data_IF_849004302033
#
_entry.id   IF_849004302033
#
_cell.length_a   1.000
_cell.length_b   1.000
_cell.length_c   1.000
_cell.angle_alpha   90.00
_cell.angle_beta   90.00
_cell.angle_gamma   90.00
#
_symmetry.space_group_name_H-M   'P 1'
#
loop_
_entity.id
_entity.type
_entity.pdbx_description
1 polymer ?
#
# COMPACT_ATOMS: atom_id res chain seq x y z
N UNK A 1 -5.63 8.63 -27.71
CA UNK A 1 -5.06 7.33 -27.11
C UNK A 1 -5.77 5.97 -27.95
N UNK A 2 -5.32 4.43 -27.61
CA UNK A 2 -5.91 3.59 -28.56
C UNK A 2 -7.50 3.42 -28.17
N UNK A 3 -8.11 3.29 -29.11
CA UNK A 3 -9.70 2.93 -28.45
C UNK A 3 -10.11 2.18 -27.49
N UNK A 4 -9.12 1.03 -27.76
CA UNK A 4 -8.62 -0.45 -26.75
C UNK A 4 -7.63 -0.66 -25.97
N UNK A 5 -7.98 -0.49 -24.80
CA UNK A 5 -6.68 -0.98 -24.00
C UNK A 5 -6.87 -2.68 -23.92
N UNK A 6 -5.41 -2.69 -23.91
CA UNK A 6 -4.84 -4.13 -23.95
C UNK A 6 -4.05 -4.74 -23.03
N UNK A 7 -3.95 -5.37 -22.35
CA UNK A 7 -3.20 -6.08 -21.22
C UNK A 7 -3.17 -7.57 -21.12
N UNK A 8 -2.17 -7.80 -21.74
CA UNK A 8 -1.60 -9.34 -21.76
C UNK A 8 -3.07 -10.42 -22.55
N UNK A 9 -3.66 -9.43 -23.86
CA UNK A 9 -4.25 -10.27 -24.67
C UNK A 9 -6.29 -9.94 -24.08
N UNK A 10 -5.99 -9.29 -22.65
CA UNK A 10 -7.18 -9.17 -21.76
C UNK A 10 -8.00 -7.46 -22.38
N UNK A 11 -8.79 -7.43 -23.63
CA UNK A 11 -9.15 -5.94 -24.66
C UNK A 11 -10.04 -5.42 -23.42
N UNK A 12 -10.17 -4.27 -23.34
CA UNK A 12 -11.57 -3.40 -22.95
C UNK A 12 -11.65 -2.20 -24.25
N UNK A 13 -12.91 -2.61 -24.73
CA UNK A 13 -13.32 -1.12 -25.97
C UNK A 13 -13.55 -0.02 -25.06
N UNK A 14 -13.21 1.09 -25.76
CA UNK A 14 -13.67 2.62 -25.53
C UNK A 14 -15.16 2.11 -24.77
N UNK A 15 -15.53 2.75 -23.28
CA UNK A 15 -17.13 2.94 -22.31
C UNK A 15 -16.93 1.46 -22.26
N UNK A 16 -16.25 0.50 -22.50
CA UNK A 16 -16.53 -0.92 -21.29
C UNK A 16 -15.69 -0.85 -20.29
N UNK A 17 -16.26 -1.44 -19.49
CA UNK A 17 -15.96 -2.20 -18.25
C UNK A 17 -15.43 -3.84 -18.36
N UNK A 18 -14.75 -4.35 -17.86
CA UNK A 18 -13.94 -5.77 -18.03
C UNK A 18 -13.66 -6.25 -16.46
N UNK A 19 -14.11 -7.10 -16.03
CA UNK A 19 -14.24 -7.87 -15.10
C UNK A 19 -13.59 -9.41 -15.12
N UNK A 20 -12.31 -9.68 -15.18
CA UNK A 20 -11.56 -11.34 -15.01
C UNK A 20 -10.95 -11.34 -14.40
N UNK A 21 -9.99 -12.39 -14.85
CA UNK A 21 -8.99 -13.22 -13.89
C UNK A 21 -7.85 -12.95 -15.11
N UNK A 22 -6.65 -12.64 -14.61
CA UNK A 22 -5.15 -12.93 -15.29
C UNK A 22 -4.15 -13.78 -14.91
N UNK A 23 -3.93 -15.12 -15.70
CA UNK A 23 -3.09 -15.85 -15.27
C UNK A 23 -1.68 -15.48 -14.69
N UNK A 24 -1.01 -15.51 -13.80
CA UNK A 24 0.41 -15.38 -13.26
C UNK A 24 0.91 -16.53 -14.16
N UNK A 25 2.05 -16.28 -15.26
CA UNK A 25 2.73 -17.32 -16.26
C UNK A 25 2.94 -18.72 -15.15
N UNK A 26 2.67 -19.64 -16.40
CA UNK A 26 3.27 -20.94 -15.50
C UNK A 26 2.91 -21.37 -14.28
N UNK A 27 1.79 -20.63 -13.98
CA UNK A 27 1.29 -21.15 -12.49
C UNK A 27 -0.42 -21.67 -12.59
N UNK A 28 -0.79 -22.17 -11.65
CA UNK A 28 -2.60 -22.37 -11.66
C UNK A 28 -3.00 -21.17 -10.91
N UNK A 29 -2.60 -19.80 -10.59
CA UNK A 29 -2.62 -19.24 -10.07
C UNK A 29 -3.21 -17.83 -11.12
N UNK A 30 -4.56 -17.25 -10.76
CA UNK A 30 -5.02 -16.38 -11.84
C UNK A 30 -5.68 -15.52 -10.75
N UNK A 31 -5.63 -14.22 -10.98
CA UNK A 31 -5.11 -12.78 -10.05
C UNK A 31 -6.51 -11.90 -10.82
N UNK A 32 -7.64 -11.82 -10.05
CA UNK A 32 -8.64 -10.75 -10.44
C UNK A 32 -7.87 -9.34 -10.98
N UNK A 33 -8.84 -8.63 -11.90
CA UNK A 33 -8.81 -7.67 -12.60
C UNK A 33 -10.05 -7.21 -13.29
N UNK A 34 -10.06 -5.55 -12.97
CA UNK A 34 -11.17 -4.68 -13.91
C UNK A 34 -10.35 -3.42 -14.38
N UNK A 35 -10.88 -3.61 -15.42
CA UNK A 35 -10.71 -2.72 -16.38
C UNK A 35 -11.48 -1.59 -16.56
N UNK A 36 -11.26 -0.29 -16.38
CA UNK A 36 -12.41 0.87 -16.68
C UNK A 36 -12.17 1.54 -17.56
N UNK A 37 -12.27 0.93 -19.42
CA UNK A 37 -11.95 2.35 -20.22
C UNK A 37 -12.79 3.00 -20.41
N UNK A 38 -12.49 4.46 -20.05
CA UNK A 38 -13.78 5.59 -20.08
C UNK A 38 -13.71 6.11 -21.51
N UNK A 39 -15.11 6.82 -21.71
CA UNK A 39 -15.35 7.12 -23.07
C UNK A 39 -14.69 8.29 -23.61
N UNK A 40 -13.78 9.05 -22.46
CA UNK A 40 -13.11 10.09 -22.98
C UNK A 40 -11.76 9.81 -23.15
N UNK A 41 -10.53 10.54 -23.73
CA UNK A 41 -9.28 10.35 -23.46
C UNK A 41 -8.67 11.17 -21.94
N UNK A 42 -7.90 10.07 -21.59
CA UNK A 42 -7.38 10.75 -20.24
C UNK A 42 -5.98 9.69 -19.97
N UNK A 43 -5.74 9.98 -17.90
CA UNK A 43 -4.45 9.10 -17.76
C UNK A 43 -4.90 7.83 -17.61
N UNK A 44 -4.19 7.09 -17.14
CA UNK A 44 -4.19 5.71 -16.74
C UNK A 44 -3.75 5.78 -15.48
N UNK A 45 -4.78 5.51 -14.31
CA UNK A 45 -4.18 5.03 -13.13
C UNK A 45 -4.51 3.58 -13.14
N UNK A 46 -3.75 3.04 -12.19
CA UNK A 46 -3.39 1.45 -11.49
C UNK A 46 -3.60 1.62 -10.17
N UNK A 47 -4.54 0.66 -9.54
CA UNK A 47 -4.65 0.08 -8.32
C UNK A 47 -4.22 -0.79 -8.34
N UNK A 48 -3.37 -0.84 -7.16
CA UNK A 48 -3.39 -2.39 -6.57
C UNK A 48 -3.72 -2.58 -5.20
N UNK A 49 -4.57 -3.49 -4.43
CA UNK A 49 -4.50 -3.98 -3.19
C UNK A 49 -4.61 -5.23 -2.93
N UNK A 50 -3.84 -5.61 -1.53
CA UNK A 50 -3.63 -7.18 -1.13
C UNK A 50 -2.28 -7.58 -1.71
N UNK A 51 -1.20 -6.84 -2.01
CA UNK A 51 0.30 -6.89 -1.93
C UNK A 51 0.61 -8.03 -0.84
N UNK A 52 0.02 -7.95 -0.24
CA UNK A 52 -0.38 -8.64 1.55
C UNK A 52 -1.93 -8.99 1.82
N UNK A 53 -1.92 -10.39 1.85
CA UNK A 53 -3.21 -10.66 1.56
C UNK A 53 -4.18 -10.62 2.73
N UNK A 54 -3.57 -10.68 4.08
CA UNK A 54 -3.96 -10.18 5.28
C UNK A 54 -4.42 -8.73 5.43
N UNK A 55 -3.95 -7.59 4.63
CA UNK A 55 -4.55 -6.18 4.42
C UNK A 55 -5.95 -6.22 4.13
N UNK A 56 -6.75 -6.47 4.62
CA UNK A 56 -8.40 -6.38 4.13
C UNK A 56 -8.92 -5.25 3.59
N UNK A 57 -9.17 -4.18 4.10
CA UNK A 57 -9.49 -2.60 4.02
C UNK A 57 -9.22 -1.88 2.86
N UNK A 58 -8.26 -2.31 1.74
CA UNK A 58 -8.24 -2.01 0.74
C UNK A 58 -8.24 -2.85 -0.14
N UNK A 59 -8.21 -4.00 0.00
CA UNK A 59 -8.82 -5.02 -0.88
C UNK A 59 -10.37 -5.11 -0.82
N UNK A 60 -11.15 -4.95 0.43
CA UNK A 60 -12.65 -4.19 0.47
C UNK A 60 -12.83 -3.01 -0.45
N UNK A 61 -12.32 -1.99 -0.29
CA UNK A 61 -12.84 -0.73 -1.06
C UNK A 61 -12.23 -0.91 -2.36
N UNK A 62 -11.37 -1.50 -3.17
CA UNK A 62 -10.91 -2.04 -4.87
C UNK A 62 -11.73 -2.39 -4.92
N UNK A 63 -12.40 -3.79 -4.41
CA UNK A 63 -13.73 -4.51 -4.83
C UNK A 63 -15.23 -2.97 -5.34
N UNK A 64 -15.55 -2.88 -3.74
CA UNK A 64 -16.92 -1.87 -3.55
C UNK A 64 -16.27 -0.50 -5.14
N UNK A 65 -15.13 -0.42 -5.27
CA UNK A 65 -15.06 0.85 -6.54
C UNK A 65 -14.96 0.29 -7.33
N UNK A 66 -14.42 -0.73 -7.68
CA UNK A 66 -14.46 -1.94 -9.11
C UNK A 66 -16.01 -2.54 -9.53
N UNK A 67 -16.90 -2.19 -8.43
CA UNK A 67 -18.23 -2.22 -9.14
C UNK A 67 -19.16 -1.18 -9.09
N UNK A 68 -18.88 0.10 -8.08
CA UNK A 68 -19.31 1.39 -8.22
C UNK A 68 -19.21 2.27 -9.89
N UNK A 69 -17.88 2.19 -10.06
CA UNK A 69 -17.17 2.83 -11.24
C UNK A 69 -17.98 2.23 -12.39
N UNK A 70 -18.84 3.16 -13.18
CA UNK A 70 -19.24 2.70 -14.42
C UNK A 70 -18.09 3.68 -15.94
N UNK A 71 -17.96 3.24 -16.62
CA UNK A 71 -17.05 3.91 -18.07
C UNK A 71 -17.45 4.91 -18.23
N UNK A 72 -19.17 5.87 -18.12
CA UNK A 72 -19.39 6.73 -18.46
C UNK A 72 -19.22 8.12 -17.80
N UNK A 73 -18.47 7.81 -16.19
CA UNK A 73 -18.10 8.85 -15.74
C UNK A 73 -16.36 8.88 -15.85
N UNK A 74 -15.56 7.89 -16.54
CA UNK A 74 -14.30 8.12 -16.51
C UNK A 74 -14.16 8.88 -18.03
N UNK A 75 -12.84 9.45 -17.72
CA UNK A 75 -11.80 9.94 -18.96
C UNK A 75 -10.72 9.19 -18.23
N UNK A 76 -10.09 8.41 -19.74
CA UNK A 76 -9.24 7.54 -19.48
C UNK A 76 -8.90 6.10 -19.15
N UNK A 77 -8.43 5.42 -18.40
CA UNK A 77 -8.63 4.35 -17.92
C UNK A 77 -8.25 3.86 -16.69
N UNK A 78 -8.97 3.13 -15.73
CA UNK A 78 -9.00 2.73 -14.20
C UNK A 78 -8.61 1.35 -14.34
N UNK A 79 -7.22 1.08 -13.64
CA UNK A 79 -7.11 -0.77 -13.90
C UNK A 79 -6.68 -0.83 -12.60
N UNK A 80 -8.12 -2.06 -11.84
CA UNK A 80 -7.94 -2.59 -10.92
C UNK A 80 -7.61 -3.86 -10.60
N UNK A 81 -6.51 -4.16 -9.86
CA UNK A 81 -6.02 -5.27 -9.33
C UNK A 81 -6.60 -6.17 -7.61
N UNK A 82 -6.98 -6.88 -7.76
CA UNK A 82 -7.48 -7.16 -6.03
C UNK A 82 -8.49 -8.07 -6.01
N UNK A 83 -7.48 -9.06 -5.16
CA UNK A 83 -6.12 -9.22 -4.15
C UNK A 83 -5.06 -8.97 -5.08
N UNK A 84 -3.72 -8.53 -5.26
CA UNK A 84 -2.88 -8.78 -5.69
C UNK A 84 -2.49 -10.52 -5.66
N UNK A 85 -1.88 -10.48 -4.37
CA UNK A 85 -1.89 -12.08 -3.53
C UNK A 85 -2.85 -12.63 -3.47
N UNK A 86 -3.86 -13.43 -4.30
CA UNK A 86 -4.46 -14.34 -4.23
C UNK A 86 -4.61 -15.65 -2.98
N UNK A 87 -3.04 -15.57 -3.49
CA UNK A 87 -2.87 -17.19 -2.28
C UNK A 87 -2.85 -16.50 -0.78
N UNK A 88 -2.28 -15.49 -0.48
CA UNK A 88 -1.94 -15.30 0.60
C UNK A 88 -3.67 -14.58 1.30
N UNK A 89 -4.45 -14.06 0.71
CA UNK A 89 -5.53 -13.70 0.90
C UNK A 89 -6.38 -14.94 1.29
N UNK A 90 -6.63 -15.86 0.43
CA UNK A 90 -7.37 -17.15 0.59
C UNK A 90 -6.59 -17.95 2.30
N UNK A 91 -5.06 -17.95 2.14
CA UNK A 91 -4.76 -18.98 3.24
C UNK A 91 -4.54 -17.67 4.30
N UNK A 92 -4.76 -16.90 4.32
CA UNK A 92 -5.09 -15.74 5.81
C UNK A 92 -3.46 -15.44 5.96
N UNK A 93 -2.58 -15.34 5.30
CA UNK A 93 -1.58 -15.53 5.74
C UNK A 93 -0.80 -13.73 5.50
N UNK A 94 -0.06 -13.19 6.97
CA UNK A 94 0.09 -11.83 7.02
C UNK A 94 0.33 -11.17 5.80
N UNK A 95 1.72 -11.60 5.23
CA UNK A 95 2.29 -10.42 4.31
C UNK A 95 3.04 -11.70 3.51
N UNK A 96 3.46 -13.19 3.54
CA UNK A 96 4.13 -13.74 2.86
C UNK A 96 2.95 -14.51 1.80
N UNK A 97 3.60 -14.72 0.49
CA UNK A 97 3.16 -15.90 -0.29
C UNK A 97 3.19 -17.16 0.37
N UNK A 98 1.58 -17.74 0.35
CA UNK A 98 2.04 -19.63 0.74
C UNK A 98 2.78 -20.34 0.45
N UNK A 99 3.06 -20.34 -0.75
CA UNK A 99 3.55 -21.34 -2.23
C UNK A 99 5.19 -21.23 -1.96
N UNK A 100 6.07 -19.94 -1.85
CA UNK A 100 7.35 -19.84 -1.71
C UNK A 100 7.96 -19.28 -0.64
N UNK A 101 7.29 -18.53 0.80
CA UNK A 101 7.26 -17.89 1.62
C UNK A 101 8.01 -16.60 2.09
N UNK A 102 7.39 -15.97 0.53
CA UNK A 102 8.50 -14.89 0.09
C UNK A 102 6.94 -13.80 -0.17
N UNK A 103 7.88 -12.23 1.07
CA UNK A 103 7.39 -11.41 0.83
C UNK A 103 6.91 -10.53 -0.70
N UNK A 104 5.91 -10.98 -0.97
CA UNK A 104 5.99 -9.92 -2.63
C UNK A 104 6.26 -8.81 -2.64
N UNK A 105 5.89 -7.57 -1.62
CA UNK A 105 6.38 -6.37 -1.67
C UNK A 105 8.10 -6.27 -1.66
N UNK A 106 8.86 -7.26 -1.61
CA UNK A 106 10.31 -7.43 -1.79
C UNK A 106 11.04 -8.12 -2.92
N UNK A 107 10.15 -8.33 -3.49
CA UNK A 107 10.44 -9.42 -5.28
C UNK A 107 10.29 -8.44 -6.50
N UNK A 108 9.79 -7.26 -6.17
CA UNK A 108 10.19 -6.10 -7.35
C UNK A 108 11.73 -6.27 -8.11
N UNK A 109 11.58 -6.00 -9.26
CA UNK A 109 10.79 -6.03 -10.17
C UNK A 109 10.46 -7.70 -10.82
N UNK A 110 11.16 -8.73 -9.91
CA UNK A 110 10.36 -9.98 -10.12
C UNK A 110 11.27 -10.92 -11.12
N UNK A 111 10.88 -11.70 -11.34
CA UNK A 111 11.72 -12.89 -12.39
C UNK A 111 10.50 -13.92 -13.14
N UNK A 112 10.24 -13.87 -14.45
CA UNK A 112 9.43 -14.51 -14.97
C UNK A 112 9.81 -16.32 -15.45
N UNK A 113 10.90 -16.67 -14.94
CA UNK A 113 11.43 -18.06 -14.25
C UNK A 113 11.36 -18.11 -12.69
N UNK A 114 11.01 -17.67 -11.98
CA UNK A 114 11.27 -17.34 -10.62
C UNK A 114 9.92 -18.30 -9.92
N UNK A 115 10.18 -17.76 -8.39
CA UNK A 115 9.04 -18.54 -7.44
C UNK A 115 7.55 -17.81 -7.90
N UNK A 116 6.54 -17.86 -7.33
CA UNK A 116 5.02 -17.32 -7.54
C UNK A 116 5.01 -16.02 -7.26
N UNK A 117 5.49 -15.71 -6.50
CA UNK A 117 5.74 -13.96 -5.63
C UNK A 117 7.10 -13.17 -6.94
N UNK A 118 8.30 -13.89 -7.58
CA UNK A 118 8.83 -13.05 -8.57
C UNK A 118 8.00 -13.35 -9.83
N UNK A 119 7.09 -14.34 -10.00
CA UNK A 119 6.46 -14.02 -11.15
C UNK A 119 5.30 -13.29 -11.38
N UNK A 120 4.74 -13.08 -10.05
CA UNK A 120 3.55 -11.89 -9.49
C UNK A 120 3.87 -10.89 -10.33
N UNK A 121 5.37 -10.35 -9.20
CA UNK A 121 5.93 -8.92 -8.99
C UNK A 121 6.56 -8.88 -11.04
N UNK A 122 6.97 -9.74 -11.45
CA UNK A 122 7.14 -9.73 -12.86
C UNK A 122 6.40 -9.26 -13.75
N UNK A 123 5.33 -9.62 -13.42
CA UNK A 123 3.93 -9.43 -14.37
C UNK A 123 3.26 -7.73 -14.19
N UNK A 124 3.36 -7.40 -12.91
CA UNK A 124 3.30 -6.18 -12.81
C UNK A 124 3.84 -4.95 -13.14
N UNK A 125 5.23 -5.43 -13.24
CA UNK A 125 6.85 -4.92 -13.26
C UNK A 125 6.52 -4.61 -15.24
N UNK A 126 6.07 -5.56 -16.02
CA UNK A 126 6.46 -5.59 -17.23
C UNK A 126 5.07 -5.24 -17.75
N UNK A 127 4.02 -5.89 -17.65
CA UNK A 127 2.39 -5.22 -18.20
C UNK A 127 1.46 -3.98 -17.21
N UNK A 128 1.93 -3.84 -16.55
CA UNK A 128 0.95 -2.95 -15.80
C UNK A 128 1.64 -1.62 -15.27
N UNK A 129 2.67 -1.59 -15.12
CA UNK A 129 3.57 -0.22 -14.33
C UNK A 129 3.71 0.65 -16.08
N UNK A 130 3.97 -0.13 -17.20
CA UNK A 130 4.63 0.85 -17.95
C UNK A 130 3.28 1.41 -18.68
N UNK A 131 2.02 1.29 -18.39
CA UNK A 131 0.50 1.61 -18.94
C UNK A 131 0.00 2.46 -17.78
N UNK A 132 0.80 2.89 -16.73
CA UNK A 132 -0.09 3.44 -15.72
C UNK A 132 0.79 4.58 -15.91
N UNK A 133 -0.17 6.13 -15.66
CA UNK A 133 0.22 7.77 -15.98
C UNK A 133 0.77 7.96 -14.28
N UNK A 134 0.03 7.00 -13.10
CA UNK A 134 0.24 7.13 -12.04
C UNK A 134 -0.30 5.85 -11.26
N UNK A 135 0.06 5.09 -10.28
CA UNK A 135 0.24 4.06 -9.40
C UNK A 135 -0.30 4.48 -7.87
N UNK A 136 -1.72 3.76 -7.53
CA UNK A 136 -2.10 3.89 -6.09
C UNK A 136 -1.72 2.42 -5.90
N UNK A 137 -1.36 1.80 -4.60
CA UNK A 137 -1.01 0.62 -3.67
C UNK A 137 -1.66 0.58 -2.45
N UNK A 138 -2.61 -0.04 -2.50
CA UNK A 138 -3.20 -0.02 -1.06
C UNK A 138 -2.74 -0.91 -0.37
N UNK A 139 -2.52 -0.40 0.66
CA UNK A 139 -1.69 -1.43 2.11
C UNK A 139 -2.36 -1.36 3.71
N UNK A 140 -2.11 -2.08 4.55
CA UNK A 140 -3.03 -1.40 5.78
C UNK A 140 -1.66 -1.99 6.82
N UNK A 141 -1.88 -1.82 7.73
CA UNK A 141 -1.16 -2.62 9.02
C UNK A 141 -1.47 -4.28 8.85
N UNK A 142 -0.65 -5.32 8.38
CA UNK A 142 -0.65 -6.45 8.52
C UNK A 142 -1.82 -7.38 9.68
N UNK A 143 -2.08 -8.70 9.89
CA UNK A 143 -2.88 -9.40 10.96
C UNK A 143 -1.93 -8.86 12.38
N UNK A 144 -0.79 -8.53 12.34
CA UNK A 144 0.19 -8.08 13.58
C UNK A 144 0.40 -7.11 13.58
N UNK A 145 0.17 -5.79 13.10
CA UNK A 145 0.73 -4.71 13.46
C UNK A 145 -0.92 -3.80 13.00
N UNK A 146 -0.94 -2.74 14.09
CA UNK A 146 -2.01 -1.76 14.68
C UNK A 146 -1.07 -0.85 13.71
N UNK A 147 -1.30 0.39 12.92
CA UNK A 147 -1.31 1.45 12.51
C UNK A 147 -2.14 2.93 12.55
N UNK A 148 -1.60 3.93 12.73
CA UNK A 148 -2.07 5.13 12.32
C UNK A 148 -1.87 5.47 10.98
N UNK A 149 -3.32 5.77 10.58
CA UNK A 149 -3.32 6.28 8.67
C UNK A 149 -2.34 7.10 8.37
N UNK A 150 -1.39 6.89 6.92
CA UNK A 150 -0.27 7.79 6.85
C UNK A 150 -0.04 7.01 5.00
N UNK A 151 0.45 7.93 4.37
CA UNK A 151 0.77 7.12 2.97
C UNK A 151 2.61 7.84 2.55
N UNK A 152 2.75 6.92 2.13
CA UNK A 152 4.19 6.69 1.58
C UNK A 152 4.51 7.50 0.21
N UNK A 153 5.23 8.02 -0.24
CA UNK A 153 5.14 8.89 -1.40
C UNK A 153 6.85 8.38 -2.07
N UNK A 154 7.98 8.15 -3.28
CA UNK A 154 9.07 7.71 -3.48
C UNK A 154 9.91 9.13 -3.23
N UNK A 155 10.75 8.63 -2.87
CA UNK A 155 12.22 9.96 -2.33
C UNK A 155 13.50 10.24 -3.24
N UNK A 156 12.62 9.75 -5.12
CA UNK A 156 14.09 9.79 -5.73
C UNK A 156 14.32 11.50 -5.78
N UNK A 157 15.76 11.68 -5.63
CA UNK A 157 16.29 12.89 -5.96
C UNK A 157 16.20 13.61 -6.96
N UNK A 158 15.52 14.91 -6.92
CA UNK A 158 15.52 16.21 -7.82
C UNK A 158 14.53 15.26 -9.17
N UNK A 159 13.13 14.36 -9.00
CA UNK A 159 12.82 14.11 -9.46
C UNK A 159 11.24 14.60 -9.60
N UNK A 160 10.69 14.57 -11.01
CA UNK A 160 9.44 15.28 -11.48
C UNK A 160 8.79 13.99 -10.94
N UNK A 161 8.27 12.88 -11.03
CA UNK A 161 7.85 11.66 -10.23
C UNK A 161 7.69 11.93 -9.19
N UNK A 162 8.78 11.98 -7.91
CA UNK A 162 8.26 12.16 -6.41
C UNK A 162 7.59 13.50 -6.52
N UNK A 163 7.69 14.56 -7.36
CA UNK A 163 7.52 15.71 -7.06
C UNK A 163 4.99 15.61 -7.42
N UNK A 164 5.10 15.18 -8.35
CA UNK A 164 3.83 14.60 -8.46
C UNK A 164 3.68 13.84 -7.45
N UNK A 165 4.18 12.42 -7.03
CA UNK A 165 3.27 11.77 -6.25
C UNK A 165 3.15 12.13 -4.84
N UNK A 166 4.33 13.75 -4.21
CA UNK A 166 3.50 14.13 -3.06
C UNK A 166 2.61 15.16 -3.43
N UNK A 167 2.34 15.66 -4.73
CA UNK A 167 1.46 16.43 -5.05
C UNK A 167 -0.07 15.87 -4.91
N UNK A 168 -0.19 14.40 -5.46
CA UNK A 168 -1.12 13.80 -5.29
C UNK A 168 -1.56 13.33 -3.74
N UNK A 169 -0.40 12.66 -3.22
CA UNK A 169 -0.55 12.37 -1.70
C UNK A 169 -1.16 13.62 -1.22
N UNK A 170 -1.21 14.89 -0.98
CA UNK A 170 -1.87 16.12 -0.41
C UNK A 170 -3.31 16.32 -0.53
N UNK A 171 -3.75 15.47 -1.34
CA UNK A 171 -5.73 15.45 -1.61
C UNK A 171 -6.08 14.50 -0.95
N UNK A 172 -5.14 13.59 -0.33
CA UNK A 172 -5.80 12.58 0.72
C UNK A 172 -5.84 13.28 2.30
N UNK A 173 -7.22 12.57 2.45
CA UNK A 173 -7.56 12.96 4.02
C UNK A 173 -6.40 11.71 5.59
N UNK A 174 -5.31 13.01 5.09
CA UNK A 174 -4.39 11.90 6.46
C UNK A 174 -3.82 13.05 7.05
N UNK A 175 -3.05 12.66 8.16
CA UNK A 175 -2.14 13.30 8.60
C UNK A 175 -0.61 13.54 8.57
N UNK A 176 0.08 12.54 8.23
CA UNK A 176 0.98 12.21 8.13
C UNK A 176 1.53 11.31 6.11
N UNK A 177 2.22 12.08 6.08
CA UNK A 177 3.16 11.38 4.75
C UNK A 177 4.67 11.02 4.98
N UNK A 178 4.90 9.93 4.52
CA UNK A 178 6.27 9.49 4.55
C UNK A 178 7.73 9.50 3.45
N UNK A 179 8.57 10.50 3.48
CA UNK A 179 8.79 10.29 1.77
C UNK A 179 10.17 8.83 2.61
N UNK A 180 9.54 7.90 1.22
CA UNK A 180 10.47 6.84 1.44
C UNK A 180 11.71 6.85 0.68
N UNK A 181 12.95 6.12 0.83
CA UNK A 181 13.91 6.00 0.16
C UNK A 181 14.47 4.58 -0.33
N UNK A 182 13.55 3.52 -0.19
CA UNK A 182 13.59 2.31 -0.19
C UNK A 182 13.68 1.91 -1.53
N UNK A 183 14.39 1.11 -2.49
CA UNK A 183 14.60 0.94 -3.57
C UNK A 183 13.82 -0.42 -4.01
N UNK A 184 12.86 -0.88 -3.38
CA UNK A 184 12.18 -2.57 -3.11
C UNK A 184 10.57 -1.90 -2.90
N UNK A 185 9.99 -3.03 -3.56
CA UNK A 185 8.39 -2.66 -3.12
C UNK A 185 7.77 -1.92 -4.39
N UNK A 186 6.79 -2.49 -4.52
CA UNK A 186 5.62 -1.91 -5.80
C UNK A 186 5.78 -0.84 -5.84
N UNK A 187 5.25 -0.11 -5.22
CA UNK A 187 5.23 1.40 -5.52
C UNK A 187 6.26 2.19 -5.96
N UNK A 188 7.89 2.00 -4.87
CA UNK A 188 9.38 2.44 -4.98
C UNK A 188 9.77 1.74 -6.31
N UNK A 189 9.00 0.80 -6.74
CA UNK A 189 9.70 0.02 -7.93
C UNK A 189 9.26 0.93 -9.46
N UNK A 190 8.05 0.97 -9.31
CA UNK A 190 7.10 2.06 -10.23
C UNK A 190 7.82 3.25 -10.38
N UNK A 191 7.92 3.86 -9.41
CA UNK A 191 8.38 5.00 -9.46
C UNK A 191 10.04 5.28 -9.65
N UNK A 192 10.56 4.40 -9.62
CA UNK A 192 12.21 3.97 -10.20
C UNK A 192 12.06 3.89 -11.86
N UNK A 193 11.18 3.20 -12.32
CA UNK A 193 10.50 2.74 -13.78
C UNK A 193 9.93 3.75 -14.00
N UNK A 194 10.08 4.99 -13.82
CA UNK A 194 8.99 6.52 -14.32
C UNK A 194 7.64 6.56 -13.99
N UNK A 195 7.27 5.82 -12.80
CA UNK A 195 5.82 6.36 -12.64
C UNK A 195 5.47 6.85 -11.33
N UNK A 196 4.99 7.80 -11.17
CA UNK A 196 4.91 8.46 -10.40
C UNK A 196 3.41 6.86 -9.10
N UNK A 197 4.32 7.23 -8.08
CA UNK A 197 3.49 6.40 -7.27
C UNK A 197 3.20 7.07 -5.75
N UNK A 198 2.21 5.97 -5.28
CA UNK A 198 2.35 6.29 -3.89
C UNK A 198 1.38 4.74 -2.95
N UNK A 199 2.07 4.96 -1.75
CA UNK A 199 1.47 3.35 -0.71
C UNK A 199 0.90 4.01 0.28
N UNK A 200 -0.36 3.71 0.33
CA UNK A 200 -1.66 4.46 1.30
C UNK A 200 -1.85 3.38 2.34
N UNK A 201 -1.85 3.63 3.89
CA UNK A 201 -1.56 2.78 4.90
C UNK A 201 -3.10 2.98 5.47
N UNK A 202 -3.90 2.57 5.56
CA UNK A 202 -5.18 2.47 6.52
C UNK A 202 -5.82 0.90 6.89
N UNK A 203 -6.27 1.25 8.17
CA UNK A 203 -6.89 -0.06 9.23
C UNK A 203 -5.46 -1.28 9.58
N UNK A 204 -5.56 -2.47 10.25
CA UNK A 204 -4.52 -3.29 10.53
C UNK A 204 -5.32 -3.74 11.22
N UNK A 205 -4.36 -5.02 11.98
CA UNK A 205 -4.76 -6.06 13.23
C UNK A 205 -5.58 -7.07 12.25
N UNK A 206 -5.50 -7.38 11.00
CA UNK A 206 -6.48 -8.22 10.01
C UNK A 206 -7.95 -7.83 10.18
N UNK A 207 -8.44 -6.75 10.54
CA UNK A 207 -9.70 -6.12 10.25
C UNK A 207 -10.07 -5.47 9.16
N UNK A 208 -11.05 -5.86 8.89
CA UNK A 208 -12.05 -5.26 7.85
C UNK A 208 -13.04 -4.03 8.27
N UNK A 209 -12.43 -2.78 8.84
CA UNK A 209 -13.58 -1.80 9.47
C UNK A 209 -14.00 -1.21 8.36
N UNK A 210 -15.23 -0.82 8.37
CA UNK A 210 -16.13 0.05 7.70
C UNK A 210 -15.48 1.22 7.24
N UNK A 211 -15.39 2.31 8.67
CA UNK A 211 -14.48 3.17 8.42
C UNK A 211 -13.41 3.24 7.68
N UNK A 212 -12.44 1.97 7.32
CA UNK A 212 -11.20 2.39 6.77
C UNK A 212 -11.42 2.24 5.08
N UNK A 213 -12.64 1.47 5.10
CA UNK A 213 -13.02 0.90 3.67
C UNK A 213 -13.55 2.00 3.12
N UNK A 214 -14.46 3.16 4.06
CA UNK A 214 -15.29 4.56 3.61
C UNK A 214 -13.95 5.42 3.36
N UNK A 215 -13.18 5.68 3.91
CA UNK A 215 -11.55 6.20 4.09
C UNK A 215 -10.85 5.93 3.11
N UNK A 216 -11.12 4.99 2.56
CA UNK A 216 -10.17 4.17 0.99
C UNK A 216 -10.99 4.82 0.16
N UNK A 217 -12.00 4.53 0.01
CA UNK A 217 -13.22 5.12 -1.14
C UNK A 217 -13.06 6.52 -1.36
N UNK A 218 -13.24 7.59 -0.15
CA UNK A 218 -12.84 8.83 -0.62
C UNK A 218 -11.47 9.51 -0.47
N UNK A 219 -10.69 8.54 -0.52
CA UNK A 219 -8.63 8.78 -1.21
C UNK A 219 -8.88 8.63 -2.47
N UNK A 220 -9.60 7.62 -3.13
CA UNK A 220 -9.29 6.89 -4.47
C UNK A 220 -10.61 7.66 -5.31
N UNK A 221 -11.59 8.39 -4.71
CA UNK A 221 -12.47 9.74 -5.38
C UNK A 221 -11.12 10.40 -5.56
N UNK A 222 -10.50 11.07 -4.42
CA UNK A 222 -10.14 12.42 -4.28
C UNK A 222 -8.49 12.19 -5.30
N UNK A 223 -7.83 11.18 -5.45
CA UNK A 223 -6.87 10.50 -6.41
C UNK A 223 -7.48 10.99 -8.12
N UNK A 224 -8.78 9.94 -8.38
CA UNK A 224 -9.50 10.22 -9.76
C UNK A 224 -9.83 11.37 -9.72
N UNK A 225 -10.11 12.13 -9.23
CA UNK A 225 -10.52 14.08 -9.17
C UNK A 225 -9.05 14.84 -9.79
N UNK A 226 -8.07 14.59 -8.55
CA UNK A 226 -7.14 15.02 -9.32
C UNK A 226 -6.41 14.87 -10.14
N UNK A 227 -6.64 13.64 -10.87
CA UNK A 227 -5.56 13.43 -11.72
C UNK A 227 -6.59 13.31 -13.24
N UNK A 228 -8.25 13.86 -12.91
CA UNK A 228 -8.40 14.45 -14.31
C UNK A 228 -9.03 13.07 -14.47
N UNK A 229 -9.43 12.13 -14.00
CA UNK A 229 -10.28 10.64 -14.40
C UNK A 229 -11.85 11.29 -14.22
N UNK A 230 -11.88 11.58 -13.01
CA UNK A 230 -13.43 11.78 -12.53
C UNK A 230 -13.39 13.34 -12.77
N UNK A 231 -14.52 13.95 -13.38
CA UNK A 231 -15.25 15.49 -13.35
C UNK A 231 -16.57 15.17 -12.41
N UNK A 232 -15.45 15.64 -10.89
CA UNK A 232 -16.35 15.67 -9.87
C UNK A 232 -15.61 16.43 -8.57
N UNK A 233 -16.09 17.02 -7.41
CA UNK A 233 -15.84 17.71 -6.24
C UNK A 233 -14.76 16.71 -5.49
N UNK A 234 -14.10 17.40 -5.44
CA UNK A 234 -12.79 16.41 -4.06
C UNK A 234 -13.66 16.14 -2.78
N UNK A 235 -13.56 14.94 -2.34
CA UNK A 235 -14.55 14.91 -0.60
C UNK A 235 -13.40 16.07 -0.05
N UNK A 236 -14.20 16.31 1.11
CA UNK A 236 -13.43 17.37 2.01
C UNK A 236 -12.44 16.50 2.50
N UNK A 237 -11.13 17.12 3.08
CA UNK A 237 -10.37 16.86 3.87
C UNK A 237 -10.30 17.30 5.15
N UNK A 238 -10.26 16.16 6.11
CA UNK A 238 -10.35 16.93 7.23
C UNK A 238 -8.74 17.11 7.78
N UNK A 239 -8.19 16.20 7.44
CA UNK A 239 -6.07 16.75 7.17
C UNK A 239 -5.56 16.96 6.23
N UNK A 240 -4.57 17.73 6.07
CA UNK A 240 -3.60 17.93 4.84
C UNK A 240 -2.40 17.03 5.62
N UNK A 241 -1.57 16.18 4.89
CA UNK A 241 -1.07 15.48 5.12
C UNK A 241 0.41 16.37 5.23
N UNK A 242 1.18 16.10 6.60
CA UNK A 242 2.62 16.93 6.83
C UNK A 242 3.72 15.93 6.93
N UNK A 243 4.88 16.05 6.34
CA UNK A 243 5.79 15.65 6.30
C UNK A 243 6.38 15.02 7.45
N UNK A 244 6.77 13.33 7.66
CA UNK A 244 6.79 12.81 9.21
C UNK A 244 8.52 12.60 8.51
N UNK A 245 9.43 12.53 9.15
CA UNK A 245 11.19 12.81 8.65
C UNK A 245 12.19 11.93 9.54
N UNK A 246 13.00 11.47 9.09
CA UNK A 246 14.02 10.81 10.14
C UNK A 246 13.02 9.72 10.88
N UNK A 247 12.49 8.85 10.16
CA UNK A 247 11.57 7.51 10.46
C UNK A 247 12.87 5.75 10.96
N UNK A 248 12.34 6.02 12.19
CA UNK A 248 13.14 4.83 12.90
C UNK A 248 12.10 3.83 12.96
N UNK A 249 12.88 2.56 12.03
CA UNK A 249 12.16 1.13 12.34
C UNK A 249 12.59 0.24 13.52
N UNK A 250 12.24 0.51 14.52
CA UNK A 250 12.91 -0.30 15.90
C UNK A 250 12.61 -1.29 15.81
N UNK A 251 13.23 -2.27 15.32
CA UNK A 251 13.68 -3.56 15.11
C UNK A 251 14.15 -4.83 16.31
N UNK A 252 13.80 -5.77 16.88
CA UNK A 252 14.21 -6.55 17.77
C UNK A 252 15.19 -7.40 17.18
N UNK A 253 16.17 -7.47 18.09
CA UNK A 253 17.34 -8.37 17.90
C UNK A 253 17.55 -9.77 18.60
N UNK A 254 16.61 -9.73 19.20
CA UNK A 254 15.94 -11.24 19.93
C UNK A 254 14.35 -11.39 20.01
N UNK A 255 14.26 -12.86 20.15
CA UNK A 255 12.76 -13.28 20.44
C UNK A 255 12.05 -13.15 21.42
N UNK A 256 11.03 -12.96 21.55
CA UNK A 256 10.42 -12.69 22.88
C UNK A 256 9.19 -12.19 22.99
N UNK A 257 8.26 -12.11 24.02
CA UNK A 257 7.19 -11.79 24.23
C UNK A 257 6.73 -10.35 24.23
N UNK A 258 6.29 -9.51 23.17
CA UNK A 258 6.09 -7.97 23.25
C UNK A 258 5.02 -7.59 23.86
N UNK A 259 5.37 -6.68 24.79
CA UNK A 259 4.24 -6.03 25.47
C UNK A 259 4.50 -4.30 24.96
N UNK A 260 3.62 -3.61 24.11
CA UNK A 260 3.83 -2.11 23.93
C UNK A 260 3.19 -1.16 24.67
N UNK A 261 4.08 0.04 25.08
CA UNK A 261 3.57 1.20 25.68
C UNK A 261 3.04 2.38 25.05
N UNK A 262 3.10 2.13 24.37
CA UNK A 262 2.40 3.29 23.25
C UNK A 262 1.60 2.89 22.23
N UNK A 263 0.88 4.12 21.86
CA UNK A 263 -0.15 3.49 20.81
C UNK A 263 -0.09 4.46 19.89
N UNK A 264 -0.49 3.85 18.21
CA UNK A 264 -0.58 4.34 17.14
C UNK A 264 -1.03 5.67 17.27
N UNK A 265 -0.21 7.10 16.40
CA UNK A 265 -0.55 8.70 16.57
C UNK A 265 0.32 9.27 17.79
N UNK A 266 0.86 8.19 19.01
CA UNK A 266 1.13 8.89 20.17
C UNK A 266 2.17 9.67 19.72
N UNK A 267 2.50 10.66 20.41
CA UNK A 267 4.01 11.98 20.34
C UNK A 267 4.78 11.35 21.62
N UNK A 268 5.50 11.11 21.13
CA UNK A 268 6.87 10.88 22.05
C UNK A 268 7.98 11.66 22.31
N UNK A 269 8.45 11.60 23.37
CA UNK A 269 9.81 12.65 23.71
C UNK A 269 10.84 10.99 23.56
N UNK A 270 12.12 11.82 22.86
CA UNK A 270 13.33 10.99 23.11
C UNK A 270 13.08 10.13 25.00
N UNK A 271 13.72 9.22 25.43
CA UNK A 271 13.73 8.40 26.25
C UNK A 271 12.54 8.36 26.76
N UNK A 272 11.19 8.34 25.99
CA UNK A 272 9.96 7.40 26.87
C UNK A 272 9.69 6.01 26.22
N UNK A 273 9.36 5.44 27.07
CA UNK A 273 9.27 3.58 26.85
C UNK A 273 8.17 3.28 25.54
N UNK A 274 9.02 2.60 25.24
CA UNK A 274 7.79 2.53 23.39
C UNK A 274 7.21 0.84 24.29
N UNK A 275 8.34 0.49 24.81
CA UNK A 275 7.65 -0.94 25.63
C UNK A 275 8.44 -2.45 26.02
N UNK A 276 8.75 -3.49 26.30
CA UNK A 276 9.50 -4.05 26.42
C UNK A 276 8.89 -5.74 25.74
N UNK A 277 10.28 -6.55 25.37
CA UNK A 277 10.55 -7.90 25.63
C UNK A 277 10.88 -8.51 27.03
N UNK A 278 9.62 -9.96 27.07
CA UNK A 278 10.34 -10.94 28.07
C UNK A 278 10.57 -11.93 27.24
N UNK A 279 10.78 -13.15 28.46
CA UNK A 279 10.93 -14.68 27.99
C UNK A 279 9.67 -15.50 28.23
N UNK A 280 9.70 -16.43 27.91
CA UNK A 280 8.10 -17.03 28.21
C UNK A 280 8.20 -17.14 29.58
N UNK A 281 8.60 -17.42 30.19
CA UNK A 281 8.73 -17.02 32.03
C UNK A 281 8.14 -15.38 32.73
N UNK A 282 7.88 -14.51 32.25
CA UNK A 282 8.04 -13.53 32.24
C UNK A 282 8.90 -12.30 32.81
N UNK A 283 10.18 -13.35 32.52
CA UNK A 283 11.53 -12.27 32.87
C UNK A 283 11.52 -11.01 31.51
N UNK A 284 11.94 -9.61 32.10
CA UNK A 284 12.10 -8.81 31.33
C UNK A 284 13.63 -8.95 31.01
N UNK A 285 13.73 -9.19 29.17
CA UNK A 285 14.90 -9.53 28.58
C UNK A 285 15.49 -7.81 27.98
N UNK A 286 14.48 -7.08 27.40
CA UNK A 286 14.66 -5.55 27.32
C UNK A 286 13.65 -4.89 27.36
N UNK A 287 14.38 -3.54 27.51
CA UNK A 287 13.25 -2.54 27.27
C UNK A 287 13.60 -1.70 26.43
N UNK A 288 12.28 -0.95 25.61
CA UNK A 288 13.00 -0.48 24.36
C UNK A 288 12.36 0.87 24.70
N UNK A 289 13.01 2.21 24.42
CA UNK A 289 12.89 3.41 24.66
C UNK A 289 12.97 4.06 23.30
N UNK A 290 12.32 5.67 22.88
CA UNK A 290 12.74 6.10 22.34
C UNK A 290 13.72 7.24 22.05
N UNK A 291 14.42 6.79 20.83
CA UNK A 291 15.71 7.39 20.14
C UNK A 291 15.50 9.02 20.14
N UNK A 292 14.40 9.17 19.53
CA UNK A 292 14.48 10.90 19.76
C UNK A 292 12.67 11.24 19.35
N UNK A 293 12.58 12.51 19.79
CA UNK A 293 11.39 12.84 19.93
C UNK A 293 10.65 12.39 18.31
N UNK A 294 8.90 11.57 18.52
CA UNK A 294 8.26 11.51 17.06
C UNK A 294 6.59 11.43 17.82
N UNK A 295 6.40 10.75 16.00
CA UNK A 295 4.95 10.36 16.60
C UNK A 295 4.73 8.88 15.92
N UNK A 296 3.77 8.12 16.71
CA UNK A 296 3.90 6.75 16.70
C UNK A 296 3.55 6.59 15.00
N UNK A 297 3.88 5.85 14.03
CA UNK A 297 2.71 5.28 12.75
C UNK A 297 2.53 4.08 13.13
N UNK A 298 3.40 3.28 13.43
CA UNK A 298 2.79 1.76 13.25
C UNK A 298 3.45 1.05 14.58
N UNK A 299 3.13 -0.10 14.99
CA UNK A 299 3.53 -1.16 16.04
C UNK A 299 2.60 -2.33 16.02
N UNK A 300 4.31 -3.54 16.32
CA UNK A 300 3.67 -4.62 16.33
C UNK A 300 2.63 -5.14 17.37
N UNK A 301 1.32 -5.11 16.78
CA UNK A 301 0.05 -6.22 18.02
C UNK A 301 -0.09 -7.20 18.68
N UNK A 302 0.85 -8.17 17.69
CA UNK A 302 1.15 -9.76 18.58
C UNK A 302 2.06 -9.89 20.14
N UNK A 303 1.77 -10.73 20.61
CA UNK A 303 2.32 -10.63 21.54
C UNK A 303 3.64 -11.76 21.07
N UNK A 304 3.82 -12.38 20.29
CA UNK A 304 5.04 -13.12 19.96
C UNK A 304 5.76 -12.32 19.00
N UNK A 305 7.08 -12.04 19.18
CA UNK A 305 7.98 -10.88 18.22
C UNK A 305 9.08 -12.22 18.11
N UNK A 306 9.26 -12.62 17.34
CA UNK A 306 10.55 -13.04 16.78
C UNK A 306 11.75 -12.59 16.60
N UNK A 307 12.96 -12.60 16.47
CA UNK A 307 13.85 -11.72 16.27
C UNK A 307 13.90 -11.00 14.48
N UNK A 308 14.24 -9.95 14.65
CA UNK A 308 14.18 -9.03 13.07
C UNK A 308 12.70 -8.42 13.47
N UNK A 309 11.78 -8.86 14.12
CA UNK A 309 10.22 -8.25 14.15
C UNK A 309 10.41 -6.50 14.32
N UNK A 310 9.62 -5.46 13.21
CA UNK A 310 9.54 -4.04 14.12
C UNK A 310 8.70 -3.84 14.97
N UNK A 311 8.93 -3.62 15.84
CA UNK A 311 8.34 -3.80 16.86
C UNK A 311 7.50 -2.01 17.20
N UNK A 312 8.22 -0.98 16.78
CA UNK A 312 7.48 0.49 16.88
C UNK A 312 8.13 0.90 15.43
N UNK A 313 7.53 1.88 14.79
CA UNK A 313 7.78 2.70 13.72
C UNK A 313 7.21 4.15 14.38
N UNK A 314 8.33 4.80 13.84
CA UNK A 314 8.16 6.21 14.34
C UNK A 314 9.14 7.34 13.77
N UNK A 315 8.61 8.44 13.73
CA UNK A 315 9.17 9.66 13.30
C UNK A 315 9.19 11.12 13.82
N UNK A 316 9.85 12.15 13.20
CA UNK A 316 9.81 13.52 13.78
C UNK A 316 8.81 13.80 12.21
N UNK A 317 7.66 14.98 13.07
CA UNK A 317 6.58 15.78 12.42
C UNK A 317 7.86 16.79 11.77
N UNK A 318 7.95 17.34 10.49
CA UNK A 318 8.12 18.59 10.41
C UNK A 318 6.76 19.69 10.64
N UNK A 319 7.55 20.05 11.38
CA UNK A 319 6.69 21.99 11.89
C UNK A 319 7.02 22.61 10.73
N UNK A 320 5.72 23.09 9.81
CA UNK A 320 5.35 24.11 8.98
C UNK A 320 6.34 25.42 9.27
#
# INVERSE_FOLDING_TARGET
>A
MSDTMDICGLKAERGQKLQTYIPVLDSNTKIPITIINGQNDGPTLLITAGIHGGEYPGIAAAIEISQAIEPEVISGCLIIIHPVNIRSFWERSAFVTPDDGKNLNREFPGDVNGTLSQKTSWLLSRHFFPLADFYADLHSGDIHEELYPYVYYPGLPNSEISAKAREVAMVLDMKFMVRSTATTGAYNYAAISGVPSLLIERGGSGLCRREDIDAYKNDLHNILCKLELLCSPQQQQKHTPVDVTDVIYLETDKAGCWFSSCRCGDKIKQGDKLGYLTDLFGNTITVYNAEQDGIILYHCSALAAPKGTILVTYGKVKNN
#
